data_IF_943055795241
#
_entry.id   IF_943055795241
#
_cell.length_a   1.000
_cell.length_b   1.000
_cell.length_c   1.000
_cell.angle_alpha   90.00
_cell.angle_beta   90.00
_cell.angle_gamma   90.00
#
_symmetry.space_group_name_H-M   'P 1'
#
loop_
_entity.id
_entity.type
_entity.pdbx_description
1 polymer ?
#
# COMPACT_ATOMS: atom_id res chain seq x y z
N UNK A 1 13.64 24.17 3.07
CA UNK A 1 13.44 23.80 1.96
C UNK A 1 12.80 22.72 1.56
N UNK A 2 11.76 22.99 0.88
CA UNK A 2 10.92 22.55 0.05
C UNK A 2 11.80 21.88 -1.21
N UNK A 3 12.12 20.70 -1.34
CA UNK A 3 12.73 20.07 -2.55
C UNK A 3 11.44 20.19 -3.28
N UNK A 4 11.17 21.02 -4.03
CA UNK A 4 10.11 20.99 -6.02
C UNK A 4 11.18 20.25 -6.52
N UNK A 5 10.93 19.06 -6.58
CA UNK A 5 11.50 17.91 -7.71
C UNK A 5 10.49 18.31 -8.84
N UNK A 6 10.63 18.18 -9.72
CA UNK A 6 9.37 18.19 -10.92
C UNK A 6 9.72 16.71 -11.80
N UNK A 7 8.57 16.19 -10.98
CA UNK A 7 8.66 14.72 -11.69
C UNK A 7 8.75 14.99 -13.53
N UNK A 8 9.89 13.86 -13.78
CA UNK A 8 10.22 13.54 -15.31
C UNK A 8 8.94 12.58 -15.42
N UNK A 9 8.07 13.18 -16.25
CA UNK A 9 6.61 12.54 -16.71
C UNK A 9 6.43 11.12 -17.18
N UNK A 10 6.32 10.12 -16.27
CA UNK A 10 5.95 8.73 -16.34
C UNK A 10 6.04 7.89 -14.75
N UNK A 11 6.99 8.14 -14.05
CA UNK A 11 7.55 7.46 -13.15
C UNK A 11 6.62 7.15 -11.82
N UNK A 12 6.17 6.27 -12.16
CA UNK A 12 5.64 6.09 -10.28
C UNK A 12 5.97 6.18 -9.24
N UNK A 13 6.34 7.30 -8.57
CA UNK A 13 6.59 7.68 -7.28
C UNK A 13 6.03 6.90 -6.05
N UNK A 14 6.51 6.25 -5.16
CA UNK A 14 5.75 6.05 -3.67
C UNK A 14 4.84 7.21 -3.29
N UNK A 15 4.98 8.46 -3.09
CA UNK A 15 3.77 9.56 -3.07
C UNK A 15 2.69 9.50 -3.90
N UNK A 16 3.20 9.40 -5.11
CA UNK A 16 2.08 9.35 -6.69
C UNK A 16 0.67 8.06 -6.29
N UNK A 17 1.75 6.75 -5.94
CA UNK A 17 1.44 5.62 -5.29
C UNK A 17 0.51 5.45 -3.61
N UNK A 18 0.79 6.35 -3.17
CA UNK A 18 0.00 6.56 -1.76
C UNK A 18 -1.31 7.46 -2.07
N UNK A 19 -0.85 8.59 -3.12
CA UNK A 19 -2.02 9.26 -3.13
C UNK A 19 -3.15 8.21 -4.05
N UNK A 20 -3.10 7.62 -4.70
CA UNK A 20 -3.78 7.18 -5.77
C UNK A 20 -4.22 5.91 -4.75
N UNK A 21 -3.89 5.03 -3.75
CA UNK A 21 -4.42 4.45 -2.72
C UNK A 21 -4.92 5.28 -1.93
N UNK A 22 -5.09 6.57 -1.29
CA UNK A 22 -5.58 6.77 -0.99
C UNK A 22 -7.25 7.58 -1.30
N UNK A 23 -6.92 8.16 -2.24
CA UNK A 23 -7.74 8.93 -2.96
C UNK A 23 -8.35 7.70 -3.85
N UNK A 24 -7.97 7.21 -4.58
CA UNK A 24 -9.19 5.34 -5.73
C UNK A 24 -9.71 4.11 -4.92
N UNK A 25 -8.01 3.85 -4.22
CA UNK A 25 -8.27 2.42 -3.84
C UNK A 25 -9.22 2.04 -2.83
N UNK A 26 -8.65 2.68 -1.96
CA UNK A 26 -9.18 2.80 -0.11
C UNK A 26 -10.74 3.02 -0.62
N UNK A 27 -11.40 3.91 -1.11
CA UNK A 27 -13.17 3.95 -0.66
C UNK A 27 -13.64 3.03 -1.72
N UNK A 28 -12.98 2.42 -2.09
CA UNK A 28 -13.76 1.44 -2.89
C UNK A 28 -13.88 0.03 -2.45
N UNK A 29 -13.03 -0.12 -1.36
CA UNK A 29 -12.79 -1.89 -0.96
C UNK A 29 -14.27 -1.73 0.58
N UNK A 30 -14.99 -2.73 0.81
CA UNK A 30 -15.66 -2.96 1.24
C UNK A 30 -15.26 -3.18 2.68
N UNK A 31 -15.52 -3.66 3.97
CA UNK A 31 -14.58 -4.20 4.98
C UNK A 31 -14.41 -5.54 4.64
N UNK A 32 -13.39 -6.33 5.67
CA UNK A 32 -13.00 -7.30 5.71
C UNK A 32 -12.55 -8.26 4.24
N UNK A 33 -11.98 -7.01 2.88
CA UNK A 33 -11.23 -7.37 1.76
C UNK A 33 -9.43 -7.82 2.28
N UNK A 34 -8.80 -8.11 1.83
CA UNK A 34 -7.18 -8.52 1.75
C UNK A 34 -6.67 -7.87 0.57
N UNK A 35 -6.01 -6.67 0.99
CA UNK A 35 -5.18 -5.97 -0.08
C UNK A 35 -4.10 -6.72 -0.15
N UNK A 36 -3.67 -6.99 -1.90
CA UNK A 36 -2.54 -7.63 -2.05
C UNK A 36 -2.17 -6.58 -3.29
N UNK A 37 -0.74 -6.24 -3.20
CA UNK A 37 0.07 -5.62 -4.10
C UNK A 37 1.19 -6.10 -4.87
N UNK A 38 1.92 -5.93 -6.06
CA UNK A 38 2.59 -6.30 -6.74
C UNK A 38 3.78 -5.76 -5.88
N UNK A 39 5.48 -6.88 -6.51
CA UNK A 39 6.61 -6.33 -6.06
C UNK A 39 7.41 -4.91 -6.24
N UNK A 40 6.44 -4.17 -7.06
CA UNK A 40 7.25 -2.93 -8.27
C UNK A 40 7.72 -2.28 -6.83
N UNK A 41 8.86 -1.43 -7.80
CA UNK A 41 9.83 -0.36 -7.20
C UNK A 41 9.12 0.58 -6.17
N UNK A 42 8.23 1.01 -6.32
CA UNK A 42 7.90 2.56 -5.87
C UNK A 42 6.91 1.42 -4.80
N UNK A 43 6.53 0.67 -4.62
CA UNK A 43 5.57 -0.07 -3.23
C UNK A 43 6.42 -0.10 -2.41
N UNK A 44 8.00 -0.09 -1.90
CA UNK A 44 8.73 -0.09 -1.21
C UNK A 44 8.95 0.60 -0.34
N UNK A 45 8.91 1.95 -0.61
CA UNK A 45 8.86 3.50 0.29
C UNK A 45 8.44 3.22 1.71
N UNK A 46 8.61 3.49 2.72
CA UNK A 46 8.20 3.03 4.05
C UNK A 46 7.00 3.88 4.16
N UNK A 47 6.75 4.98 3.76
CA UNK A 47 5.27 5.72 3.43
C UNK A 47 4.41 4.77 2.68
N UNK A 48 4.21 3.74 1.98
CA UNK A 48 3.30 3.05 1.72
C UNK A 48 3.15 1.87 2.51
N UNK A 49 4.15 1.55 3.21
CA UNK A 49 3.74 0.06 4.06
C UNK A 49 3.35 0.50 5.40
N UNK A 50 3.68 2.12 5.63
CA UNK A 50 3.06 2.32 7.02
C UNK A 50 1.74 2.71 6.99
N UNK A 51 0.95 3.59 5.59
CA UNK A 51 -0.42 3.36 5.22
C UNK A 51 -0.57 2.18 5.21
N UNK A 52 -0.44 1.01 4.56
CA UNK A 52 -1.44 -0.15 4.34
C UNK A 52 -1.56 -1.00 5.91
N UNK A 53 -0.68 -0.90 7.13
CA UNK A 53 -0.05 -1.61 7.87
C UNK A 53 -1.18 -0.62 8.89
N UNK A 54 -1.77 0.41 8.85
CA UNK A 54 -2.72 1.28 9.10
C UNK A 54 -4.31 1.02 8.95
N UNK A 55 -4.10 1.01 7.47
CA UNK A 55 -5.30 0.93 6.95
C UNK A 55 -5.69 -0.71 7.19
N UNK A 56 -5.11 -1.31 6.75
CA UNK A 56 -5.37 -3.16 6.68
C UNK A 56 -4.67 -3.52 7.47
N UNK A 57 -4.79 -3.59 9.11
CA UNK A 57 -4.09 -4.33 9.45
C UNK A 57 -3.84 -5.57 9.90
N UNK A 58 -2.95 -6.30 9.03
CA UNK A 58 -3.20 -8.09 9.05
C UNK A 58 -3.99 -8.65 7.21
N UNK A 59 -4.96 -7.42 7.53
CA UNK A 59 -5.38 -7.41 6.09
C UNK A 59 -4.84 -7.17 4.77
N UNK A 60 -3.38 -7.19 4.57
CA UNK A 60 -2.89 -6.85 3.74
C UNK A 60 -1.76 -7.80 2.99
N UNK A 61 -0.98 -8.13 1.74
CA UNK A 61 0.42 -8.32 1.30
C UNK A 61 1.24 -7.74 0.86
N UNK A 62 2.05 -8.18 0.56
CA UNK A 62 3.30 -7.64 -0.18
C UNK A 62 4.78 -7.90 0.04
N UNK A 63 5.35 -7.73 -0.61
CA UNK A 63 7.22 -8.01 -0.28
C UNK A 63 7.31 -7.31 1.07
N UNK A 64 7.64 -8.36 2.25
CA UNK A 64 7.95 -7.66 3.27
C UNK A 64 6.94 -7.34 4.27
N UNK A 65 5.73 -7.79 4.23
CA UNK A 65 4.53 -7.95 5.04
C UNK A 65 4.85 -8.83 5.51
N UNK A 66 4.41 -9.31 7.06
CA UNK A 66 4.64 -10.29 7.80
C UNK A 66 3.06 -10.60 8.37
N UNK A 67 2.42 -11.60 7.52
CA UNK A 67 1.18 -11.83 8.10
C UNK A 67 1.70 -12.65 9.10
N UNK A 68 1.31 -11.69 10.32
CA UNK A 68 0.84 -12.70 11.77
C UNK A 68 -0.17 -13.09 11.60
N UNK A 69 -0.45 -14.25 10.89
CA UNK A 69 -1.94 -15.65 10.48
C UNK A 69 -1.41 -16.09 12.23
N UNK A 70 -3.06 -15.18 13.43
CA UNK A 70 -3.83 -16.70 13.95
C UNK A 70 -4.72 -17.28 12.72
N UNK A 71 -4.36 -18.02 11.79
CA UNK A 71 -5.09 -18.47 10.77
C UNK A 71 -5.95 -19.78 11.02
N UNK A 72 -7.39 -19.17 10.79
CA UNK A 72 -8.32 -20.19 11.22
C UNK A 72 -8.90 -20.38 9.76
N UNK A 73 -8.74 -22.29 9.85
CA UNK A 73 -8.65 -22.07 7.84
C UNK A 73 -10.32 -22.68 7.43
N UNK A 74 -11.05 -22.15 8.02
CA UNK A 74 -12.27 -22.01 7.37
C UNK A 74 -13.23 -20.91 6.44
N UNK A 75 -12.45 -20.15 5.99
CA UNK A 75 -13.23 -19.42 4.97
C UNK A 75 -12.58 -19.51 3.34
#
# INVERSE_FOLDING_TARGET
MTQHHAPCGGAMTSNIYLDMLQLYAVPQFPEGVIFQQDGAPPHYDNIVREFLDTTFPQWWIGRGAVMHGHHDPRI
#
